data_IF_386114597059
#
_entry.id   IF_386114597059
#
_cell.length_a   1.000
_cell.length_b   1.000
_cell.length_c   1.000
_cell.angle_alpha   90.00
_cell.angle_beta   90.00
_cell.angle_gamma   90.00
#
_symmetry.space_group_name_H-M   'P 1'
#
loop_
_entity.id
_entity.type
_entity.pdbx_description
1 polymer ?
#
# COMPACT_ATOMS: atom_id res chain seq x y z
N UNK A 1 20.57 -23.56 6.73
CA UNK A 1 19.48 -22.43 6.30
C UNK A 1 19.06 -21.92 7.59
N UNK A 2 18.81 -21.00 8.61
CA UNK A 2 19.50 -20.25 10.26
C UNK A 2 18.08 -20.46 10.33
N UNK A 3 17.54 -21.02 11.89
CA UNK A 3 15.70 -20.53 11.65
C UNK A 3 15.36 -18.96 12.45
N UNK A 4 15.03 -18.78 11.98
CA UNK A 4 14.26 -17.31 12.05
C UNK A 4 14.08 -17.28 13.72
N UNK A 5 14.49 -16.25 14.46
CA UNK A 5 14.06 -16.03 15.85
C UNK A 5 12.76 -15.98 16.35
N UNK A 6 11.85 -15.96 15.42
CA UNK A 6 10.41 -15.90 15.78
C UNK A 6 9.80 -17.33 15.30
N UNK A 7 9.91 -18.08 14.86
CA UNK A 7 9.46 -19.37 14.70
C UNK A 7 8.69 -20.24 15.37
N UNK A 8 9.44 -19.95 16.68
CA UNK A 8 8.88 -20.77 18.05
C UNK A 8 7.31 -19.92 18.52
N UNK A 9 7.55 -18.75 17.97
CA UNK A 9 6.06 -17.93 18.76
C UNK A 9 4.84 -17.99 17.50
N UNK A 10 4.98 -18.59 16.55
CA UNK A 10 3.94 -18.48 15.37
C UNK A 10 3.43 -19.24 15.29
N UNK A 11 2.19 -19.51 15.59
CA UNK A 11 1.42 -21.00 15.36
C UNK A 11 1.24 -20.78 13.62
N UNK A 12 1.16 -21.50 12.80
CA UNK A 12 0.43 -22.26 11.52
C UNK A 12 1.99 -21.12 10.53
N UNK A 13 1.57 -21.66 9.49
CA UNK A 13 2.37 -21.83 7.64
C UNK A 13 1.78 -20.25 8.29
N UNK A 14 2.65 -19.02 7.40
CA UNK A 14 2.32 -18.37 6.88
C UNK A 14 2.08 -18.19 5.69
N UNK A 15 0.80 -18.16 5.08
CA UNK A 15 0.23 -17.66 3.87
C UNK A 15 0.32 -16.26 3.29
N UNK A 16 0.95 -16.72 2.03
CA UNK A 16 1.19 -15.16 1.29
C UNK A 16 -0.20 -14.75 1.11
N UNK A 17 -0.75 -13.54 0.94
CA UNK A 17 -2.09 -13.07 0.45
C UNK A 17 -1.37 -11.68 -0.60
N UNK A 18 -1.98 -12.02 -1.89
CA UNK A 18 -1.78 -11.25 -2.53
C UNK A 18 -3.01 -9.78 -2.14
N UNK A 19 -2.81 -9.38 -0.95
CA UNK A 19 -3.99 -8.16 -0.92
C UNK A 19 -3.01 -6.75 -0.38
N UNK A 20 -3.40 -5.58 -0.26
CA UNK A 20 -2.80 -4.47 0.46
C UNK A 20 -3.66 -4.82 1.74
N UNK A 21 -2.48 -4.36 2.85
CA UNK A 21 -3.00 -4.29 3.98
C UNK A 21 -1.92 -3.28 4.51
N UNK A 22 -2.77 -2.56 5.71
CA UNK A 22 -2.21 -1.18 6.11
C UNK A 22 -0.97 -1.73 7.78
N UNK A 23 0.28 -1.01 7.32
CA UNK A 23 1.20 -0.97 8.92
C UNK A 23 0.50 0.22 9.62
N UNK A 24 0.48 -0.34 10.99
CA UNK A 24 0.10 1.07 12.08
C UNK A 24 1.70 1.64 12.39
N UNK A 25 2.15 0.76 12.53
CA UNK A 25 3.62 0.75 13.00
C UNK A 25 4.43 1.99 11.82
N UNK A 26 4.38 1.32 11.04
CA UNK A 26 5.39 2.35 9.39
C UNK A 26 4.82 3.31 9.16
N UNK A 27 2.94 4.11 9.45
CA UNK A 27 1.92 4.41 8.52
C UNK A 27 2.12 4.46 7.06
N UNK A 28 2.17 2.92 6.85
CA UNK A 28 2.13 2.38 5.49
C UNK A 28 1.32 1.51 5.01
N UNK A 29 0.93 1.61 3.88
CA UNK A 29 0.46 0.39 2.86
C UNK A 29 1.35 -0.52 2.27
N UNK A 30 1.01 -1.86 2.67
CA UNK A 30 2.30 -2.98 2.01
C UNK A 30 1.63 -3.47 0.72
N UNK A 31 1.46 -3.62 -0.67
CA UNK A 31 1.21 -4.42 -1.28
C UNK A 31 2.04 -5.17 -2.49
N UNK A 32 2.10 -6.88 -2.24
CA UNK A 32 2.53 -7.87 -3.37
C UNK A 32 1.42 -8.37 -3.82
N UNK A 33 2.22 -8.90 -5.49
CA UNK A 33 1.31 -9.91 -6.26
C UNK A 33 1.99 -11.31 -5.86
N UNK A 34 2.77 -11.45 -5.30
CA UNK A 34 3.78 -13.06 -5.14
C UNK A 34 4.69 -12.90 -4.48
N UNK A 35 4.57 -13.69 -3.56
CA UNK A 35 5.60 -14.63 -2.34
C UNK A 35 7.04 -14.51 -3.13
N UNK A 36 8.02 -13.76 -3.68
CA UNK A 36 8.81 -13.72 -4.17
C UNK A 36 9.64 -13.43 -3.24
N UNK A 37 11.48 -12.81 -3.67
CA UNK A 37 12.53 -11.81 -3.12
C UNK A 37 12.49 -10.77 -3.64
N UNK A 38 12.24 -9.55 -3.06
CA UNK A 38 12.06 -8.45 -4.03
C UNK A 38 13.12 -7.28 -3.54
N UNK A 39 13.57 -6.37 -4.79
CA UNK A 39 14.62 -5.36 -4.57
C UNK A 39 13.24 -4.57 -4.64
N UNK A 40 13.72 -3.42 -3.65
CA UNK A 40 13.05 -2.17 -3.06
C UNK A 40 13.34 -1.17 -3.92
N UNK A 41 12.82 -0.71 -4.73
CA UNK A 41 13.37 0.75 -5.00
C UNK A 41 12.79 2.07 -4.65
N UNK A 42 13.42 2.81 -3.68
CA UNK A 42 12.89 4.12 -3.02
C UNK A 42 12.40 5.32 -4.14
N UNK A 43 11.08 5.36 -4.46
CA UNK A 43 11.07 6.50 -5.77
C UNK A 43 11.47 7.88 -5.51
N UNK A 44 10.61 7.86 -4.14
CA UNK A 44 10.68 8.93 -2.97
C UNK A 44 10.39 9.11 -1.70
N UNK A 45 10.34 9.89 -1.17
CA UNK A 45 9.76 9.80 0.22
C UNK A 45 8.33 9.19 0.84
N UNK A 46 7.49 8.58 0.21
CA UNK A 46 6.20 8.38 0.17
C UNK A 46 5.86 7.04 -0.85
N UNK A 47 6.68 6.83 -1.91
CA UNK A 47 6.13 5.30 -2.56
C UNK A 47 7.82 4.30 -2.54
N UNK A 48 7.77 3.41 -2.45
CA UNK A 48 8.40 2.39 -2.83
C UNK A 48 7.51 1.08 -3.67
N UNK A 49 8.37 0.98 -4.84
CA UNK A 49 8.26 0.42 -5.70
C UNK A 49 9.24 -1.02 -4.82
N UNK A 50 8.20 -2.48 -5.44
CA UNK A 50 8.82 -3.73 -4.96
C UNK A 50 8.94 -4.37 -6.53
N UNK A 51 10.54 -4.97 -6.92
CA UNK A 51 10.89 -5.60 -8.05
C UNK A 51 11.00 -6.85 -7.91
N UNK A 52 10.91 -8.19 -8.65
CA UNK A 52 11.13 -8.93 -8.40
C UNK A 52 12.70 -9.58 -8.45
N UNK A 53 13.28 -10.06 -7.88
CA UNK A 53 14.57 -10.40 -7.52
C UNK A 53 15.05 -11.39 -8.62
N UNK A 54 13.91 -11.77 -9.15
CA UNK A 54 14.09 -12.74 -10.80
C UNK A 54 14.39 -12.16 -11.86
N UNK A 55 13.26 -11.06 -12.14
CA UNK A 55 13.27 -10.83 -13.67
C UNK A 55 13.00 -9.24 -13.37
N UNK A 56 13.16 -8.58 -12.40
CA UNK A 56 12.87 -7.26 -12.06
C UNK A 56 11.76 -6.73 -12.35
N UNK A 57 10.84 -7.64 -12.71
CA UNK A 57 9.16 -7.01 -13.28
C UNK A 57 8.56 -6.76 -11.90
N UNK A 58 7.87 -5.52 -11.92
CA UNK A 58 7.27 -5.10 -10.92
C UNK A 58 6.43 -5.74 -9.76
N UNK A 59 6.28 -6.06 -8.94
CA UNK A 59 5.82 -7.02 -8.21
C UNK A 59 4.87 -6.43 -7.05
N UNK A 60 4.88 -5.09 -6.46
CA UNK A 60 4.45 -4.55 -5.31
C UNK A 60 4.83 -2.81 -5.25
N UNK A 61 3.83 -2.92 -3.80
CA UNK A 61 4.52 -1.35 -3.48
C UNK A 61 4.33 -1.32 -2.47
N UNK A 62 4.52 0.32 -1.60
CA UNK A 62 4.58 0.35 -0.28
C UNK A 62 4.21 2.08 -0.60
N UNK A 63 3.19 2.48 -0.13
CA UNK A 63 3.22 3.90 0.51
C UNK A 63 2.83 4.48 1.71
N UNK A 64 3.78 5.57 2.06
CA UNK A 64 4.10 6.14 3.47
C UNK A 64 3.01 7.11 3.47
N UNK A 65 2.98 7.27 4.89
CA UNK A 65 2.35 8.44 5.43
C UNK A 65 0.70 8.61 5.29
N UNK A 66 0.65 7.47 5.28
CA UNK A 66 -1.36 7.36 4.74
C UNK A 66 -2.03 7.95 5.95
N UNK A 67 -1.81 7.86 6.72
CA UNK A 67 -2.58 8.83 8.08
C UNK A 67 -2.47 10.58 8.05
N UNK A 68 -1.08 11.23 7.31
CA UNK A 68 -1.14 12.11 6.78
C UNK A 68 -1.87 12.70 6.12
N UNK A 69 -1.84 11.79 5.28
CA UNK A 69 -2.79 12.43 3.60
C UNK A 69 -4.20 12.37 4.28
N UNK A 70 -4.76 11.08 4.98
CA UNK A 70 -5.84 11.30 5.47
C UNK A 70 -6.45 12.53 6.05
N UNK A 71 -5.46 12.99 6.67
CA UNK A 71 -5.78 14.18 8.00
C UNK A 71 -6.02 15.45 6.44
N UNK A 72 -5.07 15.26 5.46
CA UNK A 72 -5.00 16.60 5.09
C UNK A 72 -5.93 17.08 3.90
N UNK A 73 -6.50 15.54 3.42
CA UNK A 73 -7.32 15.70 2.23
C UNK A 73 -8.37 15.36 2.79
N UNK A 74 -8.97 14.75 3.89
CA UNK A 74 -10.10 14.97 4.58
C UNK A 74 -10.35 13.15 3.67
N UNK A 75 -11.08 12.27 4.76
CA UNK A 75 -11.80 11.21 4.35
C UNK A 75 -12.79 11.25 3.29
N UNK A 76 -13.34 12.72 2.68
CA UNK A 76 -14.45 12.81 1.82
C UNK A 76 -13.13 12.37 0.52
N UNK A 77 -11.90 13.41 0.47
CA UNK A 77 -11.60 12.96 -0.92
C UNK A 77 -11.18 11.57 -1.33
N UNK A 78 -10.97 10.49 -0.27
CA UNK A 78 -9.64 9.90 -0.39
C UNK A 78 -11.20 8.32 -0.27
N UNK A 79 -12.14 8.51 0.32
CA UNK A 79 -13.37 7.50 0.56
C UNK A 79 -14.32 7.02 -0.35
N UNK A 80 -14.33 5.83 -0.76
CA UNK A 80 -15.55 5.49 -1.30
C UNK A 80 -16.68 4.97 -0.45
N UNK A 81 -17.67 5.85 -0.63
CA UNK A 81 -19.12 5.55 0.12
C UNK A 81 -19.74 5.15 -0.25
N UNK A 82 -20.58 3.90 0.49
CA UNK A 82 -21.59 3.21 -0.14
C UNK A 82 -22.77 3.91 -0.05
N UNK A 83 -23.52 3.14 -1.33
CA UNK A 83 -25.23 4.82 -1.24
C UNK A 83 -26.16 3.97 -0.07
N UNK A 84 -26.08 2.77 0.43
CA UNK A 84 -26.67 2.37 1.71
C UNK A 84 -26.40 2.66 2.92
N UNK A 85 -25.27 3.44 3.12
CA UNK A 85 -24.54 4.33 4.34
C UNK A 85 -24.01 5.36 4.51
N UNK A 86 -25.12 6.19 4.26
CA UNK A 86 -24.36 7.80 4.00
C UNK A 86 -23.72 8.34 5.08
N UNK A 87 -23.76 7.59 6.15
CA UNK A 87 -22.92 8.12 7.68
C UNK A 87 -21.56 7.67 7.77
N UNK A 88 -20.75 6.46 7.20
CA UNK A 88 -19.88 6.39 7.59
C UNK A 88 -18.53 6.03 6.25
N UNK A 89 -17.76 6.10 6.55
CA UNK A 89 -16.67 5.70 5.87
C UNK A 89 -16.46 4.62 5.51
N UNK A 90 -16.77 3.46 4.46
CA UNK A 90 -16.64 2.01 4.48
C UNK A 90 -15.16 1.66 4.09
N UNK A 91 -14.66 2.26 3.20
CA UNK A 91 -13.06 2.02 2.82
C UNK A 91 -12.41 3.21 1.77
N UNK A 92 -11.10 3.21 1.83
CA UNK A 92 -10.29 4.47 1.17
C UNK A 92 -9.60 3.64 -0.23
N UNK A 93 -9.45 4.21 -0.66
CA UNK A 93 -9.41 4.15 -1.81
C UNK A 93 -7.73 4.48 -2.34
N UNK A 94 -6.88 2.94 -2.83
CA UNK A 94 -4.92 3.52 -3.00
C UNK A 94 -4.80 3.72 -3.79
N UNK A 95 -5.64 3.65 -5.11
CA UNK A 95 -5.61 4.92 -6.42
C UNK A 95 -5.29 6.25 -5.59
N UNK A 96 -6.51 6.67 -5.53
CA UNK A 96 -6.57 8.01 -4.71
C UNK A 96 -5.29 8.49 -3.55
N UNK A 97 -4.86 7.29 -2.85
CA UNK A 97 -3.37 7.78 -2.19
C UNK A 97 -2.66 7.76 -2.72
N UNK A 98 -2.56 6.78 -3.59
CA UNK A 98 -1.00 7.09 -5.03
C UNK A 98 -1.11 8.60 -5.38
N UNK A 99 -2.14 8.96 -5.51
CA UNK A 99 -2.90 10.21 -6.67
C UNK A 99 -2.04 11.38 -5.62
N UNK A 100 -2.47 11.34 -4.09
CA UNK A 100 -2.38 12.23 -3.22
C UNK A 100 -1.11 12.72 -2.98
N UNK A 101 0.31 11.38 -3.02
CA UNK A 101 1.57 10.54 -2.31
C UNK A 101 2.08 11.61 -3.53
N UNK A 102 1.28 11.32 -5.25
CA UNK A 102 1.87 11.95 -5.86
C UNK A 102 2.30 13.41 -5.99
N UNK A 103 1.50 14.02 -5.61
CA UNK A 103 0.94 15.60 -5.63
C UNK A 103 1.84 16.21 -4.44
N UNK A 104 2.43 15.63 -3.57
CA UNK A 104 3.34 16.03 -2.66
C UNK A 104 4.97 16.30 -2.94
N UNK A 105 5.35 16.15 -4.80
CA UNK A 105 6.55 16.03 -4.64
C UNK A 105 6.59 16.89 -6.48
N UNK A 106 8.01 16.44 -6.49
CA UNK A 106 8.27 17.05 -7.82
C UNK A 106 7.84 16.37 -9.19
N UNK A 107 7.55 17.01 -10.06
CA UNK A 107 6.91 16.46 -11.49
C UNK A 107 8.31 15.78 -12.30
N UNK A 108 8.90 14.69 -11.79
CA UNK A 108 9.53 14.35 -12.68
C UNK A 108 8.99 13.39 -13.75
N UNK A 109 9.60 12.88 -14.33
CA UNK A 109 9.02 11.55 -15.39
C UNK A 109 9.19 10.18 -14.94
N UNK A 110 10.83 10.61 -13.95
CA UNK A 110 11.06 8.80 -13.34
C UNK A 110 9.60 8.76 -12.28
N UNK A 111 9.24 9.94 -11.30
CA UNK A 111 8.23 9.72 -10.33
C UNK A 111 6.99 9.37 -11.08
N UNK A 112 6.58 10.30 -11.99
CA UNK A 112 5.30 10.09 -13.19
C UNK A 112 5.14 8.65 -13.34
N UNK A 113 6.24 7.99 -13.72
CA UNK A 113 5.70 6.52 -14.06
C UNK A 113 5.83 5.52 -13.01
N UNK A 114 6.34 5.87 -12.21
CA UNK A 114 6.69 4.51 -11.27
C UNK A 114 5.29 4.88 -10.23
N UNK A 115 4.76 6.13 -9.79
CA UNK A 115 3.33 5.89 -9.71
C UNK A 115 2.04 5.58 -10.66
N UNK A 116 2.35 5.81 -12.39
CA UNK A 116 1.09 4.88 -13.01
C UNK A 116 1.66 3.66 -12.63
N UNK A 117 2.59 2.85 -12.86
CA UNK A 117 2.60 1.19 -12.38
C UNK A 117 2.08 1.01 -11.31
N UNK A 118 2.73 1.90 -10.12
CA UNK A 118 1.41 1.53 -8.94
C UNK A 118 0.44 1.62 -8.73
N UNK A 119 -0.36 2.34 -9.83
CA UNK A 119 -1.85 2.05 -9.85
C UNK A 119 -2.32 1.60 -10.68
N UNK A 120 -1.59 0.49 -11.77
CA UNK A 120 -2.09 -0.46 -12.67
C UNK A 120 -1.80 -1.68 -11.79
N UNK A 121 -0.68 -1.68 -10.80
CA UNK A 121 -1.16 -2.74 -10.08
C UNK A 121 -2.76 -3.58 -9.99
N UNK A 122 -3.24 -5.18 -10.56
CA UNK A 122 -4.39 -5.43 -10.78
C UNK A 122 -4.23 -6.24 -8.94
N UNK A 123 -4.42 -4.99 -8.29
CA UNK A 123 -5.49 -5.73 -6.94
C UNK A 123 -6.13 -6.01 -7.17
N UNK A 124 -6.91 -7.56 -6.49
CA UNK A 124 -8.47 -8.08 -5.85
C UNK A 124 -8.92 -7.35 -5.55
N UNK A 125 -8.32 -6.34 -4.57
CA UNK A 125 -8.71 -5.28 -3.14
C UNK A 125 -8.36 -3.93 -3.78
N UNK A 126 -9.36 -3.23 -4.39
CA UNK A 126 -8.67 -1.77 -4.73
C UNK A 126 -8.56 -0.75 -3.49
N UNK A 127 -8.76 -1.13 -2.64
CA UNK A 127 -9.97 -0.39 -1.40
C UNK A 127 -9.29 -0.93 -0.01
N UNK A 128 -8.75 -0.06 0.65
CA UNK A 128 -8.31 -0.65 2.17
C UNK A 128 -9.60 -0.14 3.45
N UNK A 129 -10.64 -0.78 4.34
CA UNK A 129 -11.53 -0.52 5.14
C UNK A 129 -10.51 0.26 5.76
N UNK A 130 -11.83 1.60 6.32
CA UNK A 130 -11.43 2.54 7.35
C UNK A 130 -11.02 2.06 8.61
N UNK A 131 -11.90 0.98 8.92
CA UNK A 131 -11.49 0.76 10.52
C UNK A 131 -9.82 -0.23 10.31
N UNK A 132 -10.02 -0.72 9.42
CA UNK A 132 -8.13 -1.32 9.22
C UNK A 132 -6.50 -0.66 9.30
N UNK A 133 -7.89 1.29 9.18
CA UNK A 133 -6.89 2.04 9.24
C UNK A 133 -6.35 3.02 10.52
N UNK A 134 -7.32 2.16 11.33
CA UNK A 134 -7.33 2.79 12.95
C UNK A 134 -5.97 2.48 14.05
N UNK A 135 -5.21 2.91 14.75
CA UNK A 135 -4.02 2.84 15.42
C UNK A 135 -4.95 1.78 16.85
N UNK A 136 -4.35 0.64 16.65
CA UNK A 136 -4.32 -0.02 18.19
C UNK A 136 -4.18 0.15 19.41
#
# INVERSE_FOLDING_TARGET
MEKHFLADQMEGQPSFRAEPWYNPYGDCIVYQMADEAVVADRVDELLTVYNSAIDNRPIGFQIKGVAGMIRKLGLAGLAVRSQADTQSVKSISISALLLAAYEEGPQTMNRRRAYASAMEFPAKRQSIPADELQPV
#
